data_IF_795382097795
#
_entry.id   IF_795382097795
#
_cell.length_a   1.000
_cell.length_b   1.000
_cell.length_c   1.000
_cell.angle_alpha   90.00
_cell.angle_beta   90.00
_cell.angle_gamma   90.00
#
_symmetry.space_group_name_H-M   'P 1'
#
loop_
_entity.id
_entity.type
_entity.pdbx_description
1 polymer ?
#
# COMPACT_ATOMS: atom_id res chain seq x y z
N UNK A 1 22.78 -20.53 7.81
CA UNK A 1 21.95 -19.78 8.87
C UNK A 1 22.15 -18.42 9.10
N UNK A 2 23.56 -18.12 9.91
CA UNK A 2 23.80 -16.39 9.89
C UNK A 2 23.64 -15.72 9.28
N UNK A 3 23.88 -15.43 7.89
CA UNK A 3 23.36 -15.07 6.58
C UNK A 3 22.02 -14.16 6.63
N UNK A 4 21.06 -15.02 6.77
CA UNK A 4 19.29 -14.94 6.44
C UNK A 4 19.17 -14.16 7.89
N UNK A 5 19.27 -14.29 8.74
CA UNK A 5 19.12 -13.65 10.62
C UNK A 5 20.08 -11.91 9.92
N UNK A 6 21.68 -12.20 8.88
CA UNK A 6 21.86 -10.51 9.22
C UNK A 6 21.19 -9.96 8.10
N UNK A 7 20.84 -10.42 7.18
CA UNK A 7 19.74 -9.93 5.81
C UNK A 7 18.68 -9.36 6.86
N UNK A 8 17.93 -10.08 7.40
CA UNK A 8 16.25 -10.06 7.79
C UNK A 8 16.46 -8.71 8.87
N UNK A 9 17.66 -9.03 9.62
CA UNK A 9 18.16 -7.59 11.14
C UNK A 9 18.11 -6.39 9.97
N UNK A 10 18.82 -6.23 8.89
CA UNK A 10 19.16 -4.92 8.26
C UNK A 10 17.78 -4.47 7.32
N UNK A 11 17.06 -5.37 7.06
CA UNK A 11 15.76 -5.28 6.73
C UNK A 11 14.50 -4.33 7.36
N UNK A 12 14.72 -5.36 8.82
CA UNK A 12 13.95 -4.26 9.32
C UNK A 12 14.07 -3.68 9.93
N UNK A 13 15.43 -2.76 10.04
CA UNK A 13 16.26 -1.53 10.62
C UNK A 13 15.85 -0.59 9.10
N UNK A 14 16.12 -1.39 8.00
CA UNK A 14 15.78 -0.15 6.99
C UNK A 14 13.97 -0.27 6.42
N UNK A 15 13.20 -0.92 7.61
CA UNK A 15 12.08 -0.04 7.24
C UNK A 15 11.60 0.24 8.67
N UNK A 16 12.39 0.35 9.82
CA UNK A 16 12.04 1.05 10.76
C UNK A 16 12.44 2.39 10.41
N UNK A 17 13.39 2.77 9.76
CA UNK A 17 13.58 3.98 9.11
C UNK A 17 13.20 4.69 8.32
N UNK A 18 12.46 3.86 7.27
CA UNK A 18 11.77 3.94 6.35
C UNK A 18 10.10 4.92 7.32
N UNK A 19 9.71 3.60 7.77
CA UNK A 19 8.74 3.93 8.56
C UNK A 19 8.66 5.37 10.15
N UNK A 20 9.68 5.29 10.79
CA UNK A 20 10.28 6.57 11.33
C UNK A 20 10.22 8.05 10.45
N UNK A 21 10.33 7.83 9.36
CA UNK A 21 10.62 9.29 8.42
C UNK A 21 9.43 9.28 7.78
N UNK A 22 8.83 7.92 7.41
CA UNK A 22 7.31 8.47 7.26
C UNK A 22 6.39 9.18 8.17
N UNK A 23 6.22 8.79 9.53
CA UNK A 23 5.73 9.34 10.41
C UNK A 23 6.01 10.23 11.15
N UNK A 24 7.33 10.39 11.65
CA UNK A 24 7.56 12.07 12.16
C UNK A 24 7.57 13.14 11.40
N UNK A 25 7.31 12.79 10.38
CA UNK A 25 7.03 13.91 9.55
C UNK A 25 5.51 14.28 9.66
N UNK A 26 4.83 13.82 9.80
CA UNK A 26 3.59 14.01 10.77
C UNK A 26 3.54 15.26 11.60
N UNK A 27 4.04 15.09 12.97
CA UNK A 27 4.38 15.79 13.68
C UNK A 27 4.81 17.21 13.68
N UNK A 28 5.48 17.68 12.93
CA UNK A 28 6.29 19.38 12.90
C UNK A 28 6.37 19.53 11.90
N UNK A 29 6.23 19.58 10.64
CA UNK A 29 6.17 19.68 9.18
C UNK A 29 5.20 19.53 7.96
N UNK A 30 3.95 20.24 8.38
CA UNK A 30 3.25 20.12 6.78
C UNK A 30 3.72 19.38 5.33
N UNK A 31 3.38 18.25 5.22
CA UNK A 31 2.80 17.29 4.16
C UNK A 31 4.25 17.14 2.77
N UNK A 32 5.71 17.18 3.15
CA UNK A 32 6.74 17.51 1.66
C UNK A 32 7.42 16.09 2.25
N UNK A 33 6.58 14.82 1.32
CA UNK A 33 7.38 14.10 0.96
C UNK A 33 8.36 14.42 -0.45
N UNK A 34 9.84 14.14 -0.02
CA UNK A 34 10.65 14.68 -1.40
C UNK A 34 11.50 13.75 -2.32
N UNK A 35 10.95 14.20 -3.23
CA UNK A 35 11.60 12.92 -4.60
C UNK A 35 12.82 12.06 -3.74
N UNK A 36 13.73 13.05 -3.49
CA UNK A 36 15.64 13.37 -3.11
C UNK A 36 15.18 11.75 -1.70
N UNK A 37 14.40 11.93 -0.91
CA UNK A 37 13.93 11.01 0.13
C UNK A 37 13.60 9.53 -0.32
N UNK A 38 12.46 9.61 -1.40
CA UNK A 38 12.17 8.79 -1.54
C UNK A 38 13.03 8.02 -2.58
N UNK A 39 14.53 8.76 -3.23
CA UNK A 39 15.19 8.06 -3.99
C UNK A 39 16.33 7.75 -3.10
N UNK A 40 16.41 8.14 -1.92
CA UNK A 40 17.59 7.37 -1.10
C UNK A 40 17.23 6.33 -0.75
N UNK A 41 15.72 6.43 -0.09
CA UNK A 41 15.00 5.21 0.50
C UNK A 41 15.39 3.96 -0.41
N UNK A 42 14.49 3.98 -1.27
CA UNK A 42 14.75 3.23 -2.89
C UNK A 42 16.41 2.07 -3.14
N UNK A 43 16.73 3.33 -2.93
CA UNK A 43 18.76 3.63 -3.12
C UNK A 43 18.75 2.26 -2.46
N UNK A 44 18.68 2.72 -0.58
CA UNK A 44 19.18 2.02 -0.03
C UNK A 44 18.69 0.54 0.76
N UNK A 45 17.30 0.12 -0.18
CA UNK A 45 16.65 -1.05 0.03
C UNK A 45 16.85 -1.68 -1.41
N UNK A 46 17.30 -1.54 -2.46
CA UNK A 46 18.20 -1.82 -3.87
C UNK A 46 19.45 -2.61 -3.55
N UNK A 47 19.97 -1.64 -2.80
CA UNK A 47 21.52 -2.02 -2.50
C UNK A 47 21.68 -3.08 -1.54
N UNK A 48 20.50 -3.07 -0.35
CA UNK A 48 20.59 -4.06 0.07
C UNK A 48 20.28 -5.65 -0.56
N UNK A 49 19.35 -5.46 -1.52
CA UNK A 49 18.79 -6.82 -2.27
C UNK A 49 20.48 -7.41 -2.91
N UNK A 50 20.68 -5.99 -3.53
CA UNK A 50 22.04 -6.77 -4.27
C UNK A 50 23.37 -6.87 -3.98
N UNK A 51 23.43 -7.01 -2.26
CA UNK A 51 24.40 -7.72 -1.42
C UNK A 51 24.31 -8.88 -0.86
N UNK A 52 23.32 -9.47 -0.98
CA UNK A 52 22.48 -11.09 -0.46
C UNK A 52 23.25 -11.72 -1.20
N UNK A 53 23.56 -12.86 -0.63
CA UNK A 53 24.26 -14.29 -0.87
C UNK A 53 23.36 -14.54 -1.78
N UNK A 54 24.11 -15.63 -3.26
CA UNK A 54 23.46 -16.19 -4.77
C UNK A 54 22.23 -16.62 -4.24
N UNK A 55 22.40 -17.54 -3.00
CA UNK A 55 21.61 -18.67 -2.49
C UNK A 55 20.05 -17.76 -1.98
N UNK A 56 20.07 -16.61 -1.69
CA UNK A 56 19.00 -15.99 -1.19
C UNK A 56 18.71 -14.39 -2.06
N UNK A 57 19.17 -14.53 -3.53
CA UNK A 57 18.86 -13.60 -4.40
C UNK A 57 17.57 -13.61 -4.72
N UNK A 58 16.65 -13.06 -5.27
CA UNK A 58 15.80 -13.47 -6.47
C UNK A 58 15.43 -11.82 -7.14
N UNK A 59 14.39 -12.47 -8.12
CA UNK A 59 14.39 -11.48 -9.03
C UNK A 59 13.09 -10.91 -8.97
N UNK A 60 12.36 -10.03 -9.38
CA UNK A 60 10.57 -9.68 -9.10
C UNK A 60 9.97 -10.60 -10.01
N UNK A 61 10.30 -11.20 -11.11
CA UNK A 61 9.46 -12.48 -12.20
C UNK A 61 9.38 -13.79 -11.29
N UNK A 62 10.63 -14.11 -10.09
CA UNK A 62 10.59 -15.34 -9.51
C UNK A 62 9.18 -15.63 -8.73
N UNK A 63 8.96 -17.25 -9.14
CA UNK A 63 7.76 -17.38 -8.62
C UNK A 63 8.13 -17.00 -6.77
N UNK A 64 7.05 -17.20 -6.15
CA UNK A 64 6.98 -17.18 -4.80
C UNK A 64 7.51 -18.04 -4.38
N UNK A 65 8.25 -18.57 -3.33
CA UNK A 65 9.37 -19.38 -2.44
C UNK A 65 8.36 -20.23 -1.80
N UNK A 66 8.84 -21.57 -1.51
CA UNK A 66 8.38 -22.49 -1.01
C UNK A 66 8.82 -22.32 0.18
N UNK A 67 10.18 -22.10 0.66
CA UNK A 67 10.26 -21.93 1.66
C UNK A 67 10.33 -20.25 2.64
N UNK A 68 9.39 -20.84 3.71
CA UNK A 68 8.65 -19.50 4.67
C UNK A 68 9.84 -18.62 5.09
N UNK A 69 11.16 -18.38 5.25
CA UNK A 69 12.19 -17.99 5.51
C UNK A 69 12.35 -16.82 4.09
N UNK A 70 12.42 -17.25 3.09
CA UNK A 70 12.66 -16.45 2.04
C UNK A 70 11.33 -15.81 1.39
N UNK A 71 9.84 -16.70 1.40
CA UNK A 71 8.75 -15.98 1.66
C UNK A 71 8.30 -14.65 2.60
N UNK A 72 8.83 -14.85 3.85
CA UNK A 72 9.04 -13.49 4.74
C UNK A 72 9.41 -12.82 4.40
N UNK A 73 10.95 -12.65 3.83
CA UNK A 73 11.96 -11.93 3.42
C UNK A 73 11.60 -11.02 2.09
N UNK A 74 11.19 -11.92 0.81
CA UNK A 74 10.51 -11.01 0.26
C UNK A 74 9.34 -10.60 0.00
N UNK A 75 8.30 -10.27 1.22
CA UNK A 75 7.49 -10.03 0.91
C UNK A 75 7.26 -8.85 2.35
N UNK A 76 8.47 -8.85 2.95
CA UNK A 76 9.08 -7.76 3.73
C UNK A 76 9.89 -6.58 2.76
N UNK A 77 10.61 -6.77 1.83
CA UNK A 77 11.34 -6.26 0.66
C UNK A 77 10.29 -5.50 0.16
N UNK A 78 9.40 -5.91 -0.12
CA UNK A 78 8.24 -5.75 -1.35
C UNK A 78 6.94 -4.62 -0.24
N UNK A 79 6.67 -5.05 0.85
CA UNK A 79 6.05 -4.13 1.98
C UNK A 79 7.04 -2.78 2.45
N UNK A 80 8.42 -2.75 2.56
CA UNK A 80 9.13 -1.43 2.28
C UNK A 80 9.24 -0.75 1.29
N UNK A 81 9.35 -1.14 -0.30
CA UNK A 81 9.28 -0.80 -1.59
C UNK A 81 7.31 0.16 -1.76
N UNK A 82 6.27 -0.59 -1.31
CA UNK A 82 5.21 -0.45 -1.49
C UNK A 82 5.32 1.24 -0.41
N UNK A 83 5.37 1.11 0.93
CA UNK A 83 5.39 1.82 1.76
C UNK A 83 6.02 3.14 1.37
N UNK A 84 7.43 3.21 0.59
CA UNK A 84 8.51 4.43 0.45
C UNK A 84 7.64 5.14 -0.82
N UNK A 85 6.38 4.41 -1.92
CA UNK A 85 6.43 4.76 -3.09
C UNK A 85 4.78 4.88 -2.77
N UNK A 86 3.86 4.72 -1.76
CA UNK A 86 2.29 4.74 -1.18
C UNK A 86 2.39 6.56 -1.50
N UNK A 87 2.82 7.58 -0.79
CA UNK A 87 2.90 8.69 -0.73
C UNK A 87 2.49 9.52 -2.51
N UNK A 88 3.38 8.58 -2.98
CA UNK A 88 3.20 9.32 -4.36
C UNK A 88 2.46 8.72 -4.95
N UNK A 89 1.66 7.28 -4.71
CA UNK A 89 0.84 6.79 -5.35
C UNK A 89 -0.68 7.60 -5.19
N UNK A 90 -1.19 7.63 -3.42
CA UNK A 90 -1.33 8.67 -3.22
C UNK A 90 -2.42 9.94 -3.87
N UNK A 91 -0.85 10.88 -3.83
CA UNK A 91 -1.49 11.63 -4.70
C UNK A 91 -1.58 12.07 -6.03
N UNK A 92 -1.53 11.18 -6.80
CA UNK A 92 -1.74 10.90 -8.25
C UNK A 92 -3.50 10.42 -8.11
N UNK A 93 -3.81 10.00 -7.12
CA UNK A 93 -5.05 9.08 -6.83
C UNK A 93 -5.81 10.39 -6.37
N UNK A 94 -5.13 11.04 -6.13
CA UNK A 94 -6.22 12.36 -5.44
C UNK A 94 -6.48 13.42 -6.53
N UNK A 95 -5.65 13.65 -7.20
CA UNK A 95 -4.95 14.38 -8.40
C UNK A 95 -6.27 14.22 -9.41
N UNK A 96 -6.80 12.49 -9.74
CA UNK A 96 -7.71 12.04 -10.53
C UNK A 96 -8.64 12.06 -10.16
N UNK A 97 -8.97 12.56 -8.54
CA UNK A 97 -10.38 12.34 -8.07
C UNK A 97 -10.87 14.11 -8.05
N UNK A 98 -9.94 15.29 -8.36
CA UNK A 98 -10.42 15.99 -8.42
C UNK A 98 -11.55 16.82 -9.54
N UNK A 99 -13.02 16.84 -9.18
CA UNK A 99 -14.14 17.31 -10.25
C UNK A 99 -13.48 19.27 -10.59
N UNK A 100 -13.59 19.12 -11.61
CA UNK A 100 -13.52 20.72 -12.08
C UNK A 100 -14.67 21.22 -11.88
N UNK A 101 -14.22 22.22 -10.89
CA UNK A 101 -14.99 23.35 -10.52
C UNK A 101 -15.15 24.32 -11.40
N UNK A 102 -16.01 24.89 -12.05
CA UNK A 102 -16.36 26.41 -12.74
C UNK A 102 -16.30 27.14 -11.86
N UNK A 103 -14.59 28.19 -12.80
CA UNK A 103 -14.66 29.13 -11.85
C UNK A 103 -15.87 30.29 -12.16
N UNK A 104 -16.56 30.47 -11.21
CA UNK A 104 -17.05 32.09 -11.49
C UNK A 104 -17.23 33.07 -10.06
N UNK A 105 -16.25 33.89 -9.99
CA UNK A 105 -16.89 35.06 -9.26
C UNK A 105 -17.27 35.50 -7.74
N UNK A 106 -16.31 35.64 -6.86
CA UNK A 106 -16.30 36.85 -6.13
C UNK A 106 -17.00 36.08 -4.50
N UNK A 107 -16.50 35.83 -3.40
CA UNK A 107 -16.87 37.04 -2.50
C UNK A 107 -17.84 36.43 -1.44
N UNK A 108 -17.62 36.24 0.07
CA UNK A 108 -17.44 37.01 1.23
C UNK A 108 -18.25 35.74 2.48
N UNK A 109 -17.18 35.79 3.45
CA UNK A 109 -17.78 35.94 5.14
C UNK A 109 -18.19 34.65 5.83
N UNK A 110 -17.11 34.20 6.66
CA UNK A 110 -17.35 33.94 7.82
C UNK A 110 -18.37 33.51 9.02
N UNK A 111 -18.77 32.03 9.00
CA UNK A 111 -18.99 31.91 10.40
C UNK A 111 -18.08 30.65 11.43
N UNK A 112 -18.06 30.73 12.22
CA UNK A 112 -18.00 29.50 13.96
C UNK A 112 -18.58 28.92 13.83
N UNK A 113 -18.86 27.80 13.97
CA UNK A 113 -19.64 27.00 15.27
C UNK A 113 -19.45 25.35 15.11
N UNK A 114 -18.60 24.88 16.13
CA UNK A 114 -18.85 24.55 17.13
C UNK A 114 -19.40 23.03 16.90
N UNK A 115 -19.09 21.87 17.22
CA UNK A 115 -19.35 21.11 18.24
C UNK A 115 -18.49 19.78 18.31
N UNK A 116 -18.31 19.55 19.41
CA UNK A 116 -18.14 18.26 20.49
C UNK A 116 -16.84 17.23 20.31
N UNK A 117 -15.88 17.53 20.96
CA UNK A 117 -15.35 16.28 21.54
C UNK A 117 -15.69 15.46 22.49
N UNK A 118 -16.05 13.78 22.19
CA UNK A 118 -15.88 13.03 22.79
C UNK A 118 -14.84 11.82 23.17
N UNK A 119 -14.20 12.40 24.55
CA UNK A 119 -12.92 11.60 24.95
C UNK A 119 -13.14 10.34 25.44
N UNK A 120 -12.77 8.88 24.70
CA UNK A 120 -12.14 8.05 25.44
C UNK A 120 -10.89 7.80 25.16
N UNK A 121 -10.49 7.65 26.82
CA UNK A 121 -9.25 7.20 26.81
C UNK A 121 -9.07 5.63 27.07
N UNK A 122 -8.18 4.78 26.32
CA UNK A 122 -7.92 3.79 26.59
C UNK A 122 -6.75 2.59 25.60
N UNK A 123 -4.93 3.16 25.67
CA UNK A 123 -4.53 1.61 24.33
C UNK A 123 -4.06 2.39 23.28
N UNK A 124 -3.13 3.15 23.32
CA UNK A 124 -2.41 3.68 22.24
C UNK A 124 -1.57 2.70 21.33
N UNK A 125 -1.81 2.34 20.47
CA UNK A 125 -0.64 2.01 19.25
C UNK A 125 -1.70 1.75 18.55
N UNK A 126 -2.38 1.43 17.69
CA UNK A 126 -3.22 1.07 16.83
C UNK A 126 -3.82 2.30 15.76
N UNK A 127 -4.39 3.33 16.32
CA UNK A 127 -5.21 4.31 15.54
C UNK A 127 -4.75 5.34 14.82
N UNK A 128 -3.34 5.38 14.15
CA UNK A 128 -2.36 6.47 13.46
C UNK A 128 -2.84 5.85 12.08
N UNK A 129 -3.70 5.81 11.27
CA UNK A 129 -4.28 5.42 9.93
C UNK A 129 -5.15 6.20 9.87
N UNK A 130 -6.44 6.73 10.40
CA UNK A 130 -7.33 7.94 9.89
C UNK A 130 -6.88 9.49 10.09
N UNK A 131 -6.31 9.62 10.30
CA UNK A 131 -5.82 11.23 10.56
C UNK A 131 -4.85 11.73 9.38
N UNK A 132 -5.00 10.79 8.37
CA UNK A 132 -3.86 11.10 7.14
C UNK A 132 -4.85 12.07 5.82
N UNK A 133 -6.36 12.46 6.08
CA UNK A 133 -6.96 13.16 5.35
C UNK A 133 -7.20 14.53 4.88
N UNK A 134 -5.62 15.12 5.63
CA UNK A 134 -5.62 16.53 5.31
C UNK A 134 -4.12 16.84 4.93
N UNK A 135 -3.70 17.23 3.65
CA UNK A 135 -2.74 17.99 3.07
C UNK A 135 -1.13 17.33 2.81
N UNK A 136 -0.98 16.04 2.23
CA UNK A 136 -0.09 15.82 1.88
C UNK A 136 -0.01 16.12 0.52
N UNK A 137 0.88 16.55 -0.20
CA UNK A 137 1.33 17.48 -1.27
C UNK A 137 2.74 17.65 -2.05
N UNK A 138 3.39 16.03 -2.56
CA UNK A 138 4.57 15.98 -2.60
C UNK A 138 5.02 17.57 -3.58
N UNK A 139 6.28 17.84 -3.12
CA UNK A 139 7.10 18.90 -3.92
C UNK A 139 7.69 18.27 -5.42
N UNK A 140 6.94 18.15 -6.31
CA UNK A 140 7.35 17.54 -7.57
C UNK A 140 6.86 18.80 -7.92
N UNK A 141 7.71 19.53 -8.81
CA UNK A 141 7.89 20.52 -9.74
C UNK A 141 5.84 20.77 -10.23
N UNK A 142 4.96 21.29 -10.25
CA UNK A 142 3.92 21.52 -10.87
C UNK A 142 4.65 21.52 -12.94
N UNK A 143 4.19 21.14 -13.51
CA UNK A 143 4.41 20.37 -15.23
C UNK A 143 4.27 21.93 -15.77
N UNK A 144 5.52 22.55 -16.23
CA UNK A 144 5.70 23.78 -16.71
C UNK A 144 4.60 24.39 -17.51
N UNK A 145 3.75 25.31 -17.27
CA UNK A 145 2.68 26.41 -17.31
C UNK A 145 2.62 27.14 -18.43
N UNK A 146 3.15 25.88 -19.92
CA UNK A 146 2.40 26.33 -21.73
C UNK A 146 1.10 27.09 -21.16
N UNK A 147 1.21 28.00 -21.97
CA UNK A 147 -0.06 29.23 -21.89
C UNK A 147 -0.90 28.16 -23.14
N UNK A 148 -1.64 27.04 -22.62
CA UNK A 148 -2.85 26.70 -23.30
C UNK A 148 -4.01 25.89 -22.35
N UNK A 149 -5.36 26.47 -22.26
CA UNK A 149 -6.29 26.44 -21.12
C UNK A 149 -6.65 24.74 -21.74
N UNK A 150 -6.47 24.16 -20.47
CA UNK A 150 -6.81 22.28 -20.58
C UNK A 150 -6.18 21.96 -19.60
N UNK A 151 -6.59 22.06 -18.13
CA UNK A 151 -6.37 20.92 -17.19
C UNK A 151 -7.68 20.50 -16.50
N UNK A 152 -7.71 19.09 -17.49
CA UNK A 152 -8.55 18.31 -16.91
C UNK A 152 -7.45 17.27 -16.26
N UNK A 153 -7.94 16.03 -15.72
CA UNK A 153 -7.60 14.98 -15.26
C UNK A 153 -6.91 13.65 -15.86
N UNK A 154 -5.55 13.86 -15.26
CA UNK A 154 -4.07 13.12 -15.85
C UNK A 154 -5.12 11.28 -16.63
N UNK A 155 -4.41 11.03 -17.27
CA UNK A 155 -4.83 9.26 -17.46
C UNK A 155 -3.51 9.04 -16.48
N UNK A 156 -3.44 7.74 -16.79
CA UNK A 156 -1.96 6.95 -16.37
C UNK A 156 -1.10 7.49 -17.67
N UNK A 157 -1.28 7.71 -18.66
CA UNK A 157 -0.16 7.77 -20.06
C UNK A 157 0.28 9.32 -20.09
N UNK A 158 -0.30 9.73 -19.48
CA UNK A 158 -0.18 11.87 -19.74
C UNK A 158 0.27 12.11 -18.12
N UNK A 159 0.69 11.08 -17.36
CA UNK A 159 1.49 11.70 -16.11
C UNK A 159 3.07 11.83 -16.49
N UNK A 160 3.63 12.55 -15.88
CA UNK A 160 4.73 12.87 -16.06
C UNK A 160 5.89 11.13 -16.01
N UNK A 161 6.81 10.74 -16.09
CA UNK A 161 7.21 9.67 -16.45
C UNK A 161 8.32 9.25 -15.24
N UNK A 162 8.50 10.12 -14.26
CA UNK A 162 8.88 9.70 -12.36
C UNK A 162 7.47 9.42 -11.79
N UNK A 163 6.92 10.29 -12.01
CA UNK A 163 5.08 9.83 -11.42
C UNK A 163 5.04 8.52 -11.69
N UNK A 164 4.84 8.16 -13.36
CA UNK A 164 4.30 6.63 -13.64
C UNK A 164 4.86 5.63 -13.64
N UNK A 165 6.40 6.26 -13.15
CA UNK A 165 7.61 4.88 -12.62
C UNK A 165 7.15 4.83 -11.15
N UNK A 166 6.95 5.65 -10.27
CA UNK A 166 6.97 5.30 -9.09
C UNK A 166 5.14 4.98 -8.55
N UNK A 167 3.71 4.79 -9.54
CA UNK A 167 3.17 4.45 -9.07
C UNK A 167 3.33 2.72 -9.80
N UNK A 168 3.79 2.82 -10.85
CA UNK A 168 4.16 1.13 -11.31
C UNK A 168 4.86 0.42 -10.10
N UNK A 169 6.08 1.18 -9.73
CA UNK A 169 6.80 0.45 -8.85
C UNK A 169 5.82 0.58 -7.16
N UNK A 170 5.20 1.27 -6.98
CA UNK A 170 4.38 1.14 -6.01
C UNK A 170 3.26 0.21 -5.95
N UNK A 171 2.69 -0.15 -7.25
CA UNK A 171 1.40 -1.54 -7.41
C UNK A 171 2.29 -2.52 -7.57
N UNK A 172 3.12 -2.81 -8.22
CA UNK A 172 4.17 -3.95 -8.45
C UNK A 172 4.52 -4.75 -7.61
N UNK A 173 5.04 -3.73 -6.70
CA UNK A 173 5.51 -4.02 -4.62
C UNK A 173 4.01 -4.56 -4.17
N UNK A 174 3.14 -3.82 -3.88
CA UNK A 174 1.62 -4.67 -3.59
C UNK A 174 1.68 -5.24 -4.01
N UNK A 175 1.20 -5.98 -5.21
CA UNK A 175 1.15 -7.23 -5.44
C UNK A 175 2.23 -8.00 -5.32
N UNK A 176 3.68 -8.33 -5.56
CA UNK A 176 4.38 -8.74 -5.24
C UNK A 176 4.46 -9.06 -3.45
N UNK A 177 4.08 -8.27 -3.10
CA UNK A 177 3.80 -8.54 -1.35
C UNK A 177 2.99 -9.42 -1.28
N UNK A 178 2.19 -9.17 -1.56
CA UNK A 178 0.68 -10.25 -1.48
C UNK A 178 0.83 -11.83 -2.15
N UNK A 179 1.53 -11.79 -3.12
CA UNK A 179 1.65 -13.55 -3.63
C UNK A 179 2.86 -13.90 -3.12
N UNK A 180 3.52 -13.34 -2.13
CA UNK A 180 5.11 -13.71 -1.45
C UNK A 180 5.09 -15.12 -0.57
N UNK A 181 3.90 -15.04 0.18
CA UNK A 181 3.64 -16.69 0.70
C UNK A 181 2.69 -17.44 0.09
N UNK A 182 2.58 -17.38 -1.33
CA UNK A 182 1.35 -18.26 -2.42
C UNK A 182 2.10 -19.23 -2.45
N UNK A 183 3.44 -19.64 -2.53
CA UNK A 183 4.06 -20.66 -2.58
C UNK A 183 4.53 -21.74 -0.86
N UNK A 184 3.90 -20.67 -0.01
CA UNK A 184 4.07 -22.08 1.06
C UNK A 184 2.84 -22.60 0.64
N UNK A 185 2.41 -23.67 1.20
CA UNK A 185 1.67 -25.22 1.60
C UNK A 185 1.29 -24.91 2.50
N UNK A 186 -0.07 -24.71 3.15
CA UNK A 186 -1.08 -24.52 4.19
C UNK A 186 -1.44 -23.24 5.23
N UNK A 187 -0.93 -23.08 6.28
CA UNK A 187 -0.84 -21.71 7.39
C UNK A 187 0.37 -21.57 7.33
N UNK A 188 0.38 -20.19 6.87
CA UNK A 188 2.16 -19.91 6.85
C UNK A 188 2.26 -19.75 8.72
N UNK A 189 3.50 -19.79 9.13
CA UNK A 189 3.83 -20.07 10.59
C UNK A 189 4.59 -18.85 10.64
N UNK A 190 4.17 -17.82 10.99
CA UNK A 190 4.72 -16.63 11.32
C UNK A 190 4.83 -15.79 12.46
N UNK A 191 5.85 -15.17 12.83
CA UNK A 191 6.11 -14.28 14.10
C UNK A 191 4.19 -13.29 14.50
N UNK A 192 4.51 -12.29 13.10
CA UNK A 192 3.25 -11.67 13.53
C UNK A 192 2.13 -11.83 12.35
N UNK A 193 1.07 -13.10 12.66
CA UNK A 193 -0.23 -13.39 11.71
C UNK A 193 -0.80 -11.98 11.49
N UNK A 194 -1.32 -11.35 12.83
CA UNK A 194 -1.95 -10.21 12.89
C UNK A 194 -1.67 -8.94 11.58
N UNK A 195 -0.40 -8.51 12.03
CA UNK A 195 0.35 -7.43 11.29
C UNK A 195 0.32 -7.64 9.60
N UNK A 196 0.63 -9.31 9.45
CA UNK A 196 0.49 -9.88 8.20
C UNK A 196 -0.95 -8.91 7.71
N UNK A 197 -1.92 -10.02 7.95
CA UNK A 197 -3.17 -9.91 7.43
C UNK A 197 -3.41 -8.21 7.28
N UNK A 198 -3.16 -7.74 8.25
CA UNK A 198 -3.77 -6.46 8.26
C UNK A 198 -2.59 -5.80 7.03
N UNK A 199 -1.81 -5.93 7.19
CA UNK A 199 -1.13 -5.40 6.11
C UNK A 199 -1.52 -5.74 4.05
N UNK A 200 -1.91 -7.15 4.22
CA UNK A 200 -2.46 -7.42 3.00
C UNK A 200 -3.82 -7.01 2.85
N UNK A 201 -4.56 -6.65 3.61
CA UNK A 201 -5.96 -5.79 3.57
C UNK A 201 -5.41 -4.79 3.05
N UNK A 202 -4.96 -4.18 3.60
CA UNK A 202 -4.85 -2.19 3.52
C UNK A 202 -4.15 -2.64 2.04
N UNK A 203 -3.17 -3.15 1.29
CA UNK A 203 -2.71 -3.44 0.17
C UNK A 203 -4.09 -3.67 -1.19
N UNK A 204 -5.09 -4.33 -0.66
CA UNK A 204 -6.06 -4.71 -1.44
C UNK A 204 -7.22 -3.56 -1.37
N UNK A 205 -6.81 -2.63 -0.39
CA UNK A 205 -7.81 -1.32 -0.88
C UNK A 205 -7.19 -0.63 -1.73
N UNK A 206 -6.15 -0.37 -1.54
CA UNK A 206 -5.18 0.32 -2.47
C UNK A 206 -5.58 -0.28 -3.72
N UNK A 207 -5.22 -1.44 -4.14
CA UNK A 207 -5.36 -2.10 -5.64
C UNK A 207 -6.82 -1.85 -5.73
N UNK A 208 -8.16 -1.65 -5.28
CA UNK A 208 -9.06 -1.37 -5.45
C UNK A 208 -9.07 -0.34 -5.53
N UNK A 209 -8.65 0.80 -5.68
CA UNK A 209 -8.87 2.11 -5.27
C UNK A 209 -7.97 2.22 -6.70
N UNK A 210 -6.86 1.86 -6.83
CA UNK A 210 -5.96 2.27 -8.00
C UNK A 210 -7.21 1.45 -9.72
N UNK A 211 -7.69 0.35 -9.13
CA UNK A 211 -8.60 0.04 -10.59
C UNK A 211 -9.83 0.31 -10.76
N UNK A 212 -10.48 1.14 -9.79
CA UNK A 212 -11.51 1.53 -9.62
C UNK A 212 -11.43 3.81 -10.36
N UNK A 213 -9.55 4.21 -10.53
CA UNK A 213 -9.47 5.15 -10.92
C UNK A 213 -8.94 5.22 -12.10
N UNK A 214 -8.47 6.27 -12.90
CA UNK A 214 -7.88 6.56 -13.81
C UNK A 214 -6.14 5.51 -13.78
N UNK A 215 -6.04 5.30 -13.02
CA UNK A 215 -4.53 4.26 -13.35
C UNK A 215 -5.76 2.78 -13.00
N UNK A 216 -6.23 2.25 -13.67
CA UNK A 216 -7.07 1.04 -13.76
C UNK A 216 -5.97 -0.05 -14.86
N UNK A 217 -5.39 0.73 -15.32
CA UNK A 217 -3.89 -0.01 -16.27
C UNK A 217 -2.88 -0.46 -15.89
N UNK A 218 -2.80 0.36 -14.40
CA UNK A 218 -1.92 -0.91 -13.67
C UNK A 218 -2.42 -2.12 -12.74
N UNK A 219 -3.69 -2.14 -12.53
CA UNK A 219 -4.15 -3.24 -12.12
C UNK A 219 -4.80 -3.85 -12.73
N UNK A 220 -4.05 -5.14 -13.54
CA UNK A 220 -5.31 -5.97 -14.24
C UNK A 220 -6.69 -6.47 -13.37
N UNK A 221 -7.59 -6.91 -13.63
CA UNK A 221 -9.11 -7.08 -13.71
C UNK A 221 -8.72 -8.72 -12.91
N UNK A 222 -8.30 -9.32 -13.90
CA UNK A 222 -8.30 -11.32 -13.37
C UNK A 222 -6.99 -11.40 -12.25
N UNK A 223 -6.01 -10.35 -12.57
CA UNK A 223 -4.74 -10.62 -11.42
C UNK A 223 -5.54 -9.88 -9.76
N UNK A 224 -6.45 -8.92 -9.76
CA UNK A 224 -7.38 -8.38 -8.93
C UNK A 224 -7.98 -9.08 -8.05
N UNK A 225 -8.64 -9.86 -9.26
CA UNK A 225 -9.72 -11.18 -8.79
C UNK A 225 -8.93 -12.03 -7.96
N UNK A 226 -7.97 -12.82 -8.73
CA UNK A 226 -6.74 -13.55 -7.62
C UNK A 226 -6.64 -13.32 -6.87
N UNK A 227 -5.76 -12.29 -6.66
CA UNK A 227 -5.38 -12.02 -5.31
C UNK A 227 -6.48 -11.10 -4.60
N UNK A 228 -7.57 -10.83 -4.51
CA UNK A 228 -8.83 -10.59 -3.39
C UNK A 228 -9.32 -12.10 -2.93
N UNK A 229 -9.27 -12.74 -3.80
CA UNK A 229 -9.99 -14.49 -3.19
C UNK A 229 -9.05 -15.07 -2.60
N UNK A 230 -7.49 -14.81 -2.92
CA UNK A 230 -6.49 -15.09 -2.11
C UNK A 230 -6.40 -14.39 -0.49
N UNK A 231 -6.44 -13.40 -0.78
CA UNK A 231 -6.68 -12.54 0.51
C UNK A 231 -7.81 -12.77 1.56
N UNK A 232 -9.06 -13.21 1.23
CA UNK A 232 -9.70 -13.46 1.57
C UNK A 232 -9.77 -14.84 2.34
N UNK A 233 -9.58 -15.61 1.79
CA UNK A 233 -8.74 -17.36 2.32
C UNK A 233 -8.05 -17.06 3.54
N UNK A 234 -7.02 -16.44 3.15
CA UNK A 234 -5.83 -16.26 3.74
C UNK A 234 -6.24 -15.60 5.18
N UNK A 235 -6.90 -14.66 5.28
CA UNK A 235 -8.15 -13.79 6.50
C UNK A 235 -8.78 -14.87 7.36
N UNK A 236 -9.12 -15.59 6.54
CA UNK A 236 -10.44 -16.03 7.26
C UNK A 236 -9.79 -17.80 7.64
N UNK A 237 -8.51 -18.22 7.47
CA UNK A 237 -7.49 -19.27 7.94
C UNK A 237 -7.17 -18.11 9.58
N UNK A 238 -7.22 -17.33 9.83
CA UNK A 238 -6.67 -16.54 10.98
C UNK A 238 -8.05 -16.22 11.66
N UNK A 239 -8.89 -16.44 10.98
CA UNK A 239 -10.25 -15.52 11.97
C UNK A 239 -10.60 -16.02 13.46
N UNK A 240 -10.35 -17.08 14.25
CA UNK A 240 -10.57 -17.75 15.02
C UNK A 240 -9.49 -16.95 16.51
N UNK A 241 -8.10 -16.63 15.63
CA UNK A 241 -7.06 -16.05 16.57
C UNK A 241 -7.32 -14.60 16.46
N UNK A 242 -8.46 -13.84 15.34
CA UNK A 242 -8.14 -11.95 15.43
C UNK A 242 -9.46 -11.71 15.15
N UNK A 243 -10.50 -11.32 15.70
CA UNK A 243 -11.99 -10.57 15.60
C UNK A 243 -11.64 -10.15 14.08
N UNK A 244 -10.37 -8.85 13.92
CA UNK A 244 -10.36 -7.94 13.39
C UNK A 244 -9.65 -8.46 12.26
N UNK A 245 -9.08 -9.33 11.49
CA UNK A 245 -9.06 -10.10 10.86
C UNK A 245 -10.04 -10.74 9.87
N UNK A 246 -11.56 -11.26 10.56
CA UNK A 246 -12.55 -12.31 10.31
C UNK A 246 -13.35 -10.80 9.89
N UNK A 247 -13.46 -9.50 10.57
CA UNK A 247 -14.12 -8.31 10.22
C UNK A 247 -13.51 -7.85 8.67
N UNK A 248 -11.91 -7.98 8.48
CA UNK A 248 -11.42 -7.85 7.18
C UNK A 248 -11.55 -8.64 6.22
N UNK A 249 -11.97 -9.50 6.54
CA UNK A 249 -12.49 -11.04 5.38
C UNK A 249 -13.70 -10.71 4.64
N UNK A 250 -14.41 -9.83 5.82
CA UNK A 250 -16.00 -9.64 5.55
C UNK A 250 -15.96 -8.37 4.70
N UNK A 251 -15.26 -7.53 5.00
CA UNK A 251 -14.97 -6.35 4.02
C UNK A 251 -14.64 -6.30 2.82
N UNK A 252 -14.12 -7.82 2.66
CA UNK A 252 -12.98 -7.64 1.32
C UNK A 252 -13.91 -8.83 -0.12
N UNK A 253 -14.75 -9.44 0.99
CA UNK A 253 -15.96 -10.47 0.31
C UNK A 253 -17.04 -9.54 0.07
N UNK A 254 -17.50 -8.32 0.33
CA UNK A 254 -18.50 -7.49 0.42
C UNK A 254 -18.15 -6.50 -0.95
N UNK A 255 -16.67 -6.22 -0.66
CA UNK A 255 -16.40 -5.41 -1.72
C UNK A 255 -15.87 -6.16 -3.40
N UNK A 256 -15.30 -7.53 -2.71
CA UNK A 256 -15.07 -8.20 -4.04
C UNK A 256 -16.28 -8.81 -4.39
N UNK A 257 -17.67 -8.93 -4.30
CA UNK A 257 -18.76 -9.36 -4.61
C UNK A 257 -19.42 -8.02 -5.31
N UNK A 258 -19.33 -6.65 -4.67
CA UNK A 258 -20.31 -5.34 -5.55
C UNK A 258 -18.60 -4.94 -6.79
N UNK A 259 -17.95 -5.79 -6.98
CA UNK A 259 -16.77 -4.90 -8.01
C UNK A 259 -16.92 -6.28 -9.23
N UNK A 260 -17.37 -7.49 -8.64
CA UNK A 260 -17.20 -8.97 -9.60
C UNK A 260 -18.75 -9.20 -9.75
N UNK A 261 -19.33 -8.73 -9.28
CA UNK A 261 -20.93 -9.21 -9.55
C UNK A 261 -21.21 -11.25 -9.34
N UNK A 262 -20.63 -11.59 -8.29
CA UNK A 262 -20.31 -13.07 -8.00
C UNK A 262 -19.47 -12.58 -6.57
N UNK A 263 -20.11 -14.01 -5.77
CA UNK A 263 -19.15 -13.97 -4.04
C UNK A 263 -18.32 -15.11 -4.62
N UNK A 264 -16.86 -14.26 -3.57
CA UNK A 264 -15.70 -14.67 -3.63
C UNK A 264 -15.80 -16.49 -3.41
N UNK A 265 -15.36 -17.18 -4.41
CA UNK A 265 -15.33 -18.39 -4.33
C UNK A 265 -14.11 -18.83 -3.00
N UNK A 266 -14.33 -18.88 -1.60
CA UNK A 266 -13.73 -19.35 -0.63
C UNK A 266 -14.04 -20.91 -0.30
N UNK A 267 -13.90 -21.57 -0.76
CA UNK A 267 -13.99 -23.31 -0.49
C UNK A 267 -13.47 -23.41 1.05
N UNK A 268 -15.06 -23.58 1.42
CA UNK A 268 -14.94 -23.40 3.24
C UNK A 268 -13.68 -24.45 3.76
N UNK A 269 -12.59 -23.51 4.38
CA UNK A 269 -11.30 -24.60 5.02
C UNK A 269 -11.89 -25.12 6.25
N UNK A 270 -11.73 -26.62 5.61
CA UNK A 270 -12.24 -27.22 6.46
C UNK A 270 -11.85 -27.30 7.90
N UNK A 271 -12.59 -27.62 8.74
CA UNK A 271 -12.33 -27.32 10.03
C UNK A 271 -11.30 -29.06 10.21
N UNK A 272 -10.13 -28.59 10.33
CA UNK A 272 -9.61 -29.91 11.38
C UNK A 272 -9.88 -29.19 12.84
#
# INVERSE_FOLDING_TARGET
MMSLYSAQIFLQKTLYHVHTELYKVEEHDQGYWSSTKVDILSSILEQWRSILPDFLRWEDGDPPSDDIKVANMRSEYYSARYLIYRPILYYVLHLARQPKVPVSGAVKSCSKSQQVALSITQSQSATSMARLSSEVRPALNPPPSDQAGGEGPYTYRELPSELRHACKICIDSAILSTEAFDGINGRPVVTNIFGMGHARFGKMLVLLATHNSRLSELVERKALQRLLQGAIKSLLQSRYTSPTLRINAEILGDVYERVFGEPATVSQVGTY
#
